data_IF_034883304207
#
_entry.id   IF_034883304207
#
_cell.length_a   1.000
_cell.length_b   1.000
_cell.length_c   1.000
_cell.angle_alpha   90.00
_cell.angle_beta   90.00
_cell.angle_gamma   90.00
#
_symmetry.space_group_name_H-M   'P 1'
#
loop_
_entity.id
_entity.type
_entity.pdbx_description
1 polymer ?
#
# COMPACT_ATOMS: atom_id res chain seq x y z
N UNK A 1 15.46 7.83 1.05
CA UNK A 1 15.72 7.16 2.43
C UNK A 1 16.87 7.10 3.38
N UNK A 2 17.08 7.05 4.84
CA UNK A 2 18.24 6.87 5.06
C UNK A 2 17.81 5.75 5.72
N UNK A 3 18.42 4.59 5.35
CA UNK A 3 19.01 3.65 6.21
C UNK A 3 20.01 4.06 7.50
N UNK A 4 19.03 3.31 8.52
CA UNK A 4 19.47 2.98 9.66
C UNK A 4 20.54 2.01 9.33
N UNK A 5 21.41 2.01 9.14
CA UNK A 5 22.56 1.04 9.18
C UNK A 5 22.73 0.02 9.72
N UNK A 6 21.75 -1.52 9.96
CA UNK A 6 22.27 -2.31 10.53
C UNK A 6 23.87 -3.20 9.79
N UNK A 7 24.85 -1.83 9.36
CA UNK A 7 25.93 -2.49 9.06
C UNK A 7 26.86 -3.18 10.07
N UNK A 8 27.30 -4.10 10.06
CA UNK A 8 28.26 -4.44 10.91
C UNK A 8 29.30 -3.95 11.44
N UNK A 9 29.78 -2.47 10.55
CA UNK A 9 30.57 -1.42 10.97
C UNK A 9 30.38 0.00 11.89
N UNK A 10 28.91 -0.63 12.33
CA UNK A 10 28.49 -0.09 13.55
C UNK A 10 28.49 1.27 14.05
N UNK A 11 28.57 2.07 13.35
CA UNK A 11 28.40 3.81 13.59
C UNK A 11 27.31 4.66 13.58
N UNK A 12 26.12 3.91 13.03
CA UNK A 12 24.89 4.52 13.07
C UNK A 12 24.86 6.07 11.89
N UNK A 13 25.92 5.91 10.81
CA UNK A 13 25.75 6.42 10.18
C UNK A 13 24.47 6.46 8.98
N UNK A 14 24.18 7.14 8.83
CA UNK A 14 22.83 7.28 7.76
C UNK A 14 23.60 6.68 6.43
N UNK A 15 22.67 5.82 6.33
CA UNK A 15 23.43 5.33 4.50
C UNK A 15 22.05 5.82 3.25
N UNK A 16 22.50 5.86 2.12
CA UNK A 16 22.08 6.05 0.80
C UNK A 16 21.21 4.95 0.59
N UNK A 17 20.05 5.07 0.60
CA UNK A 17 19.17 3.76 -0.07
C UNK A 17 18.56 3.97 -0.53
N UNK A 18 18.51 3.35 -1.97
CA UNK A 18 17.09 3.80 -2.93
C UNK A 18 15.98 3.69 -3.01
N UNK A 19 15.48 3.22 -1.95
CA UNK A 19 14.34 2.96 -0.83
C UNK A 19 13.31 2.29 -2.41
N UNK A 20 13.62 1.33 -3.07
CA UNK A 20 12.91 0.47 -4.10
C UNK A 20 11.34 -0.10 -3.82
N UNK A 21 11.95 -0.66 -2.17
CA UNK A 21 10.30 -1.21 -1.37
C UNK A 21 10.30 -0.24 -0.87
N UNK A 22 10.66 0.59 0.27
CA UNK A 22 10.34 1.63 1.19
C UNK A 22 10.86 2.55 0.96
N UNK A 23 9.67 3.20 0.10
CA UNK A 23 8.36 3.40 -0.03
C UNK A 23 8.50 3.79 -1.22
N UNK A 24 8.80 3.12 -2.57
CA UNK A 24 8.53 3.46 -3.73
C UNK A 24 7.70 2.59 -4.37
N UNK A 25 7.74 1.33 -3.80
CA UNK A 25 7.07 0.29 -4.23
C UNK A 25 5.34 0.55 -4.10
N UNK A 26 5.20 1.10 -2.52
CA UNK A 26 3.65 2.27 -2.17
C UNK A 26 3.41 3.23 -3.08
N UNK A 27 4.53 3.64 -3.14
CA UNK A 27 4.14 4.88 -4.15
C UNK A 27 3.69 4.86 -5.67
N UNK A 28 4.16 3.74 -6.14
CA UNK A 28 3.81 3.16 -7.49
C UNK A 28 2.65 2.94 -7.30
N UNK A 29 1.63 1.93 -6.09
CA UNK A 29 0.73 1.57 -6.16
C UNK A 29 -0.02 2.06 -6.07
N UNK A 30 0.03 4.09 -5.95
CA UNK A 30 -1.16 4.49 -5.21
C UNK A 30 -1.10 5.62 -7.11
N UNK A 31 0.35 5.33 -7.56
CA UNK A 31 0.24 6.28 -9.07
C UNK A 31 -0.78 5.31 -10.13
N UNK A 32 -0.89 3.90 -9.89
CA UNK A 32 -1.79 3.06 -10.15
C UNK A 32 -2.79 2.83 -10.30
N UNK A 33 -3.01 3.70 -9.06
CA UNK A 33 -4.58 3.59 -8.55
C UNK A 33 -5.40 4.82 -9.08
N UNK A 34 -4.70 5.46 -9.30
CA UNK A 34 -5.08 6.97 -9.68
C UNK A 34 -5.90 6.85 -10.63
N UNK A 35 -5.42 6.95 -12.45
CA UNK A 35 -6.54 6.49 -13.45
C UNK A 35 -7.38 5.78 -13.09
N UNK A 36 -7.68 4.68 -12.27
CA UNK A 36 -8.66 3.73 -12.32
C UNK A 36 -9.87 4.34 -11.13
N UNK A 37 -9.28 5.16 -9.81
CA UNK A 37 -10.08 6.01 -9.19
C UNK A 37 -10.87 6.88 -9.93
N UNK A 38 -10.11 7.76 -10.42
CA UNK A 38 -10.68 8.89 -11.50
C UNK A 38 -11.36 8.62 -12.45
N UNK A 39 -11.69 7.61 -13.17
CA UNK A 39 -12.33 7.03 -13.78
C UNK A 39 -13.58 6.52 -13.22
N UNK A 40 -13.55 6.00 -12.10
CA UNK A 40 -14.79 5.45 -11.35
C UNK A 40 -15.08 6.40 -10.42
N UNK A 41 -14.66 7.73 -10.55
CA UNK A 41 -15.25 9.16 -10.04
C UNK A 41 -16.03 9.37 -11.28
N UNK A 42 -15.51 9.72 -11.98
CA UNK A 42 -16.22 10.50 -13.12
C UNK A 42 -17.57 9.75 -13.74
N UNK A 43 -17.56 8.34 -13.55
CA UNK A 43 -18.55 7.66 -13.94
C UNK A 43 -19.60 7.39 -13.47
N UNK A 44 -19.46 8.28 -11.45
CA UNK A 44 -20.50 8.12 -10.80
C UNK A 44 -20.57 6.71 -9.65
N UNK A 45 -19.16 6.23 -9.99
CA UNK A 45 -19.43 4.70 -9.26
C UNK A 45 -19.18 4.56 -8.17
N UNK A 46 -18.27 5.64 -7.35
CA UNK A 46 -17.46 5.90 -6.20
C UNK A 46 -18.90 6.49 -5.11
N UNK A 47 -19.23 5.98 -3.94
CA UNK A 47 -19.86 6.80 -2.91
C UNK A 47 -19.31 7.47 -2.23
N UNK A 48 -18.08 7.53 -1.81
CA UNK A 48 -17.45 7.98 -1.00
C UNK A 48 -15.69 9.00 -2.05
N UNK A 49 -15.50 9.73 -1.33
CA UNK A 49 -14.03 10.29 -1.94
C UNK A 49 -13.10 9.35 -1.82
N UNK A 50 -11.90 9.28 -2.27
CA UNK A 50 -10.97 8.71 -2.22
C UNK A 50 -9.86 9.90 -2.77
N UNK A 51 -8.96 9.43 -1.53
CA UNK A 51 -7.87 10.75 -1.71
C UNK A 51 -6.49 9.75 -1.68
N UNK A 52 -5.37 10.07 -2.37
CA UNK A 52 -4.27 9.52 -2.91
C UNK A 52 -3.62 10.56 -1.99
N UNK A 53 -2.50 9.80 -0.71
CA UNK A 53 -1.96 10.76 0.15
C UNK A 53 -0.76 10.21 -0.07
N UNK A 54 0.56 10.83 0.08
CA UNK A 54 1.85 10.75 0.09
C UNK A 54 2.59 11.51 1.45
N UNK A 55 2.52 10.69 2.18
CA UNK A 55 2.94 11.26 3.66
C UNK A 55 4.60 10.90 3.33
N UNK A 56 5.11 12.04 4.42
CA UNK A 56 6.30 12.55 4.26
C UNK A 56 6.87 12.08 5.64
N UNK A 57 8.24 11.93 6.03
CA UNK A 57 9.09 11.81 7.40
C UNK A 57 8.22 10.68 8.21
N UNK A 58 8.15 9.22 7.60
CA UNK A 58 7.64 8.00 8.55
C UNK A 58 8.99 7.89 9.19
N UNK A 59 10.40 7.40 8.73
CA UNK A 59 11.43 7.59 9.27
C UNK A 59 11.74 8.12 10.56
N UNK A 60 12.56 7.44 11.17
CA UNK A 60 13.31 8.00 12.35
C UNK A 60 14.48 8.90 11.93
N UNK A 61 14.64 10.33 12.53
CA UNK A 61 14.09 10.88 13.51
C UNK A 61 12.60 11.57 13.75
N UNK A 62 12.39 11.20 12.32
CA UNK A 62 11.29 12.35 12.55
C UNK A 62 9.68 11.51 12.71
N UNK A 63 9.64 10.10 12.71
CA UNK A 63 8.77 9.25 13.45
C UNK A 63 7.17 9.86 13.06
N UNK A 64 6.91 9.30 11.76
CA UNK A 64 5.47 9.47 11.22
C UNK A 64 5.07 11.09 11.08
N UNK A 65 6.03 12.35 10.66
CA UNK A 65 5.66 13.45 11.10
C UNK A 65 4.76 13.90 10.16
N UNK A 66 4.73 13.35 9.19
CA UNK A 66 3.54 13.54 7.91
C UNK A 66 2.41 13.10 8.20
N UNK A 67 2.06 11.61 8.62
CA UNK A 67 0.98 10.97 9.45
C UNK A 67 0.28 11.87 10.59
N UNK A 68 1.32 12.03 11.55
CA UNK A 68 0.95 13.18 12.65
C UNK A 68 0.22 14.25 12.34
N UNK A 69 0.95 15.29 11.33
CA UNK A 69 0.22 16.31 10.78
C UNK A 69 -1.07 16.43 10.59
N UNK A 70 -1.36 15.20 9.17
CA UNK A 70 -2.76 15.27 9.09
C UNK A 70 -3.46 14.77 9.66
N UNK A 71 -2.91 13.66 10.50
CA UNK A 71 -4.34 12.92 11.87
C UNK A 71 -4.61 14.56 12.54
N UNK A 72 -3.88 15.30 13.08
CA UNK A 72 -3.86 16.22 13.67
C UNK A 72 -4.85 17.36 12.98
N UNK A 73 -4.55 17.48 11.76
CA UNK A 73 -5.75 18.67 11.23
C UNK A 73 -7.29 17.82 10.96
N UNK A 74 -7.37 16.53 10.60
CA UNK A 74 -8.17 15.60 10.98
C UNK A 74 -9.30 15.80 11.97
N UNK A 75 -8.45 15.72 13.44
CA UNK A 75 -8.53 15.62 14.48
C UNK A 75 -9.78 17.15 14.95
N UNK A 76 -8.86 17.78 14.59
CA UNK A 76 -9.22 19.11 14.98
C UNK A 76 -10.21 20.12 14.28
N UNK A 77 -10.62 19.46 12.85
CA UNK A 77 -11.51 19.34 12.04
C UNK A 77 -10.99 21.03 11.49
N UNK A 78 -9.68 21.22 11.30
CA UNK A 78 -8.59 22.13 10.48
C UNK A 78 -8.34 22.07 8.90
N UNK A 79 -8.62 20.84 8.77
CA UNK A 79 -7.95 20.35 7.38
C UNK A 79 -8.73 20.93 6.08
N UNK A 80 -7.30 21.66 5.83
CA UNK A 80 -7.26 22.55 3.65
C UNK A 80 -6.54 21.89 3.39
N UNK A 81 -7.22 22.02 1.77
CA UNK A 81 -6.51 21.33 0.64
C UNK A 81 -5.55 22.95 -0.19
N UNK A 82 -4.77 23.13 -0.25
CA UNK A 82 -4.23 24.29 -1.37
C UNK A 82 -4.14 23.77 -2.46
N UNK A 83 -4.86 23.83 -3.17
CA UNK A 83 -4.55 23.34 -5.13
C UNK A 83 -3.58 24.37 -5.73
N UNK A 84 -2.75 23.60 -6.54
CA UNK A 84 -1.74 24.52 -7.59
C UNK A 84 -2.13 25.69 -8.09
N UNK A 85 -3.65 25.59 -8.21
CA UNK A 85 -4.15 26.85 -8.64
C UNK A 85 -4.92 28.43 -7.92
N UNK A 86 -4.08 27.98 -6.44
CA UNK A 86 -4.46 28.59 -5.04
C UNK A 86 -5.60 28.39 -4.51
N UNK A 87 -6.70 27.70 -5.35
CA UNK A 87 -7.96 27.00 -4.75
C UNK A 87 -7.71 26.88 -3.49
N UNK A 88 -8.34 26.91 -2.17
CA UNK A 88 -8.30 26.50 -0.73
C UNK A 88 -9.68 25.47 -0.99
N UNK A 89 -9.47 24.38 -0.92
CA UNK A 89 -10.81 23.39 -0.29
C UNK A 89 -10.87 23.52 1.07
N UNK A 90 -11.83 23.68 1.97
CA UNK A 90 -12.11 23.28 3.25
C UNK A 90 -12.80 22.04 3.09
N UNK A 91 -12.29 21.08 4.01
CA UNK A 91 -12.29 20.05 4.54
C UNK A 91 -12.82 19.36 5.53
N UNK A 92 -12.67 20.73 6.78
CA UNK A 92 -12.88 20.49 8.39
C UNK A 92 -14.22 19.65 8.50
N UNK A 93 -15.24 19.44 7.60
CA UNK A 93 -16.59 18.72 7.95
C UNK A 93 -16.60 16.94 7.09
N UNK A 94 -15.09 16.84 6.83
CA UNK A 94 -14.88 15.60 5.88
C UNK A 94 -14.75 14.25 7.29
N UNK A 95 -15.42 13.61 6.95
CA UNK A 95 -15.50 12.27 7.81
C UNK A 95 -14.82 11.22 7.15
N UNK A 96 -13.87 10.78 8.06
CA UNK A 96 -12.55 9.85 7.52
C UNK A 96 -13.27 8.36 7.91
N UNK A 97 -14.11 7.27 6.54
CA UNK A 97 -14.86 6.23 7.08
C UNK A 97 -13.54 5.07 7.28
N UNK A 98 -11.93 5.23 6.49
CA UNK A 98 -11.00 4.49 6.95
C UNK A 98 -9.85 4.80 6.37
N UNK A 99 -8.93 4.49 6.42
CA UNK A 99 -7.40 4.48 6.43
C UNK A 99 -6.78 3.49 5.44
N UNK A 100 -5.66 3.36 4.66
CA UNK A 100 -5.34 2.81 4.17
C UNK A 100 -3.80 2.48 3.53
N UNK A 101 -2.65 2.28 4.85
CA UNK A 101 -1.61 2.76 4.38
C UNK A 101 -0.89 1.54 3.83
N UNK A 102 0.19 1.63 3.27
CA UNK A 102 0.99 0.88 2.28
C UNK A 102 2.06 0.95 2.39
N UNK A 103 2.99 0.15 2.88
CA UNK A 103 4.30 0.55 3.27
C UNK A 103 5.50 -1.05 3.17
N UNK A 104 6.36 -0.95 2.19
CA UNK A 104 6.93 -2.13 1.72
C UNK A 104 6.28 -3.20 1.28
N UNK A 105 5.76 -3.14 -0.33
CA UNK A 105 4.78 -4.25 -0.61
C UNK A 105 5.02 -4.70 -1.52
N UNK A 106 6.21 -4.80 -2.16
CA UNK A 106 7.22 -5.55 -3.01
C UNK A 106 8.60 -6.58 -3.24
N UNK A 107 8.88 -6.72 -1.77
CA UNK A 107 9.82 -7.79 -1.81
C UNK A 107 9.22 -8.95 -1.06
N UNK A 108 8.88 -10.37 -1.77
CA UNK A 108 8.44 -11.37 -1.36
C UNK A 108 9.31 -11.94 -0.47
N UNK A 109 8.92 -11.92 0.92
CA UNK A 109 9.83 -12.72 1.62
C UNK A 109 10.56 -14.20 1.57
N UNK A 110 11.95 -14.45 1.99
CA UNK A 110 13.12 -15.26 0.87
C UNK A 110 12.52 -16.87 1.43
N UNK A 111 11.61 -16.80 2.87
CA UNK A 111 11.76 -18.06 3.72
C UNK A 111 10.01 -18.28 3.87
N UNK A 112 9.06 -16.97 3.58
CA UNK A 112 8.04 -17.52 3.75
C UNK A 112 7.34 -16.73 2.58
N UNK A 113 7.24 -17.13 1.19
CA UNK A 113 6.86 -16.64 0.15
C UNK A 113 5.57 -16.37 -0.17
N UNK A 114 5.16 -15.42 -0.65
CA UNK A 114 3.69 -15.52 -1.34
C UNK A 114 2.95 -15.43 -0.27
N UNK A 115 3.24 -14.60 0.45
CA UNK A 115 2.13 -13.92 1.67
C UNK A 115 2.54 -12.54 2.29
N UNK A 116 1.23 -11.63 2.47
CA UNK A 116 1.46 -10.37 2.73
C UNK A 116 0.46 -9.96 3.83
N UNK A 117 0.77 -9.19 4.87
CA UNK A 117 0.19 -8.75 6.29
C UNK A 117 -1.24 -7.45 5.61
N UNK A 118 -2.14 -8.12 6.36
CA UNK A 118 -3.49 -7.29 6.50
C UNK A 118 -3.59 -7.10 7.84
N UNK A 119 -3.33 -5.73 8.36
CA UNK A 119 -2.69 -5.38 9.80
C UNK A 119 -3.57 -4.06 10.11
N UNK A 120 -5.08 -4.24 10.67
CA UNK A 120 -5.85 -3.61 11.12
C UNK A 120 -5.72 -2.92 12.82
N UNK A 121 -5.90 -1.41 12.98
CA UNK A 121 -5.64 -0.62 13.54
C UNK A 121 -7.23 -1.19 15.08
N UNK A 122 -7.02 -0.48 15.99
CA UNK A 122 -8.12 -1.00 16.96
C UNK A 122 -9.63 -0.71 16.62
N UNK A 123 -10.33 -1.50 17.17
CA UNK A 123 -12.06 -1.31 16.83
C UNK A 123 -12.78 -1.92 15.38
N UNK A 124 -13.60 -2.25 15.51
CA UNK A 124 -14.46 -3.39 14.72
C UNK A 124 -14.73 -2.75 13.23
N UNK A 125 -14.42 -1.02 13.24
CA UNK A 125 -14.64 -0.50 11.87
C UNK A 125 -12.82 -0.75 11.28
N UNK A 126 -12.12 -1.33 11.90
CA UNK A 126 -10.87 -1.39 10.95
C UNK A 126 -10.83 -2.63 11.00
N UNK A 127 -11.38 -3.63 11.95
CA UNK A 127 -11.29 -4.96 11.40
C UNK A 127 -12.42 -5.03 10.13
N UNK A 128 -13.60 -4.55 10.01
CA UNK A 128 -14.77 -4.69 9.15
C UNK A 128 -13.31 -3.98 7.58
N UNK A 129 -12.55 -3.37 7.96
CA UNK A 129 -12.08 -3.01 6.65
C UNK A 129 -10.72 -3.70 5.99
N UNK A 130 -10.19 -4.35 7.25
CA UNK A 130 -9.39 -5.68 6.77
C UNK A 130 -10.13 -7.10 6.17
N UNK A 131 -11.40 -7.11 6.63
CA UNK A 131 -11.92 -8.11 6.04
C UNK A 131 -12.63 -7.57 4.85
N UNK A 132 -12.72 -6.38 3.87
CA UNK A 132 -12.42 -6.09 2.75
C UNK A 132 -11.32 -6.62 1.79
N UNK A 133 -10.31 -6.07 2.63
CA UNK A 133 -8.72 -6.86 1.86
C UNK A 133 -8.72 -7.80 2.03
N UNK A 134 -9.17 -8.85 2.99
CA UNK A 134 -9.21 -10.34 2.74
C UNK A 134 -10.30 -10.80 1.90
N UNK A 135 -11.53 -9.66 1.60
CA UNK A 135 -11.97 -10.40 -0.08
C UNK A 135 -11.34 -9.97 -0.86
N UNK A 136 -10.93 -9.25 -0.94
CA UNK A 136 -10.21 -8.65 -2.35
C UNK A 136 -9.32 -9.60 -2.93
N UNK A 137 -8.62 -10.12 -1.79
CA UNK A 137 -7.53 -11.21 -1.67
C UNK A 137 -7.76 -12.69 -2.30
N UNK A 138 -9.04 -13.14 -2.08
CA UNK A 138 -9.62 -13.97 -2.69
C UNK A 138 -10.46 -14.13 -3.75
N UNK A 139 -11.11 -12.35 -4.10
CA UNK A 139 -11.55 -12.02 -5.68
C UNK A 139 -10.28 -12.73 -6.28
N UNK A 140 -9.29 -11.78 -6.07
CA UNK A 140 -7.86 -11.77 -6.68
C UNK A 140 -7.42 -13.30 -7.20
N UNK A 141 -7.25 -14.18 -5.98
CA UNK A 141 -6.72 -15.38 -6.37
C UNK A 141 -7.43 -16.39 -7.24
N UNK A 142 -9.04 -16.35 -7.20
CA UNK A 142 -9.84 -17.05 -7.68
C UNK A 142 -9.77 -16.55 -9.31
N UNK A 143 -9.01 -15.25 -9.35
CA UNK A 143 -9.04 -14.69 -11.10
C UNK A 143 -7.66 -15.32 -11.21
N UNK A 144 -6.76 -15.11 -10.53
CA UNK A 144 -4.99 -16.14 -10.86
C UNK A 144 -5.66 -17.26 -11.77
N UNK A 145 -6.38 -18.50 -11.03
CA UNK A 145 -6.60 -19.58 -11.72
C UNK A 145 -7.04 -19.41 -13.23
N UNK A 146 -7.38 -18.50 -13.51
CA UNK A 146 -8.25 -18.52 -15.15
C UNK A 146 -7.57 -18.00 -15.68
N UNK A 147 -6.62 -16.74 -15.18
CA UNK A 147 -5.99 -15.98 -16.04
C UNK A 147 -4.36 -17.13 -16.05
N UNK A 148 -4.13 -18.03 -15.46
CA UNK A 148 -2.35 -18.60 -15.74
C UNK A 148 -3.06 -20.11 -16.80
N UNK A 149 -4.66 -19.87 -16.88
CA UNK A 149 -4.86 -20.94 -17.76
C UNK A 149 -5.29 -20.82 -19.21
N UNK A 150 -5.13 -19.38 -19.45
CA UNK A 150 -4.93 -18.71 -20.55
C UNK A 150 -3.81 -18.94 -21.43
N UNK A 151 -3.65 -19.71 -22.49
CA UNK A 151 -1.93 -19.60 -23.62
C UNK A 151 -1.44 -18.16 -23.24
N UNK A 152 -0.25 -18.32 -23.13
CA UNK A 152 0.78 -17.23 -22.82
C UNK A 152 0.53 -16.45 -24.42
N UNK A 153 1.20 -15.60 -23.97
CA UNK A 153 1.16 -14.75 -25.31
C UNK A 153 2.69 -15.32 -26.42
N UNK A 154 3.32 -15.78 -25.67
CA UNK A 154 4.00 -16.36 -27.13
C UNK A 154 3.91 -17.25 -27.22
N UNK A 155 2.51 -18.25 -26.56
CA UNK A 155 1.98 -19.54 -27.66
C UNK A 155 0.95 -18.80 -28.88
N UNK A 156 0.62 -17.67 -28.84
CA UNK A 156 0.09 -16.83 -29.94
C UNK A 156 1.15 -15.73 -30.86
N UNK A 157 2.43 -15.69 -30.73
CA UNK A 157 3.11 -15.63 -31.87
C UNK A 157 3.30 -14.55 -32.09
N UNK A 158 2.78 -13.24 -31.57
CA UNK A 158 2.54 -12.06 -31.45
C UNK A 158 2.89 -10.79 -30.89
N UNK A 159 3.64 -10.23 -30.20
CA UNK A 159 3.76 -9.24 -29.09
C UNK A 159 2.32 -8.19 -29.73
N UNK A 160 1.61 -7.78 -29.46
CA UNK A 160 0.38 -6.21 -29.30
C UNK A 160 1.34 -5.21 -28.73
N UNK A 161 2.06 -3.94 -30.02
CA UNK A 161 2.69 -3.36 -29.63
C UNK A 161 1.27 -2.40 -28.77
N UNK A 162 1.26 -1.77 -27.59
CA UNK A 162 1.09 -0.37 -26.92
C UNK A 162 0.87 0.76 -27.59
N UNK A 163 -0.43 1.39 -28.00
CA UNK A 163 -0.25 2.47 -28.96
C UNK A 163 0.39 4.01 -28.40
N UNK A 164 1.19 3.78 -27.38
CA UNK A 164 1.92 5.14 -26.78
C UNK A 164 3.43 4.47 -26.36
N UNK A 165 3.69 4.00 -26.95
CA UNK A 165 5.57 3.74 -26.96
C UNK A 165 5.73 3.33 -24.95
N UNK A 166 4.64 2.47 -24.68
CA UNK A 166 5.17 2.52 -22.94
C UNK A 166 5.48 0.85 -22.97
N UNK A 167 6.68 0.63 -22.65
CA UNK A 167 7.06 -0.86 -21.97
C UNK A 167 6.49 -1.31 -20.73
N UNK A 168 5.16 -1.78 -21.02
CA UNK A 168 4.36 -2.22 -19.33
C UNK A 168 5.37 -3.46 -19.43
N UNK A 169 6.20 -3.70 -17.96
CA UNK A 169 6.50 -4.71 -18.51
C UNK A 169 5.84 -6.03 -17.83
N UNK A 170 5.32 -6.95 -18.30
CA UNK A 170 5.18 -8.35 -18.82
C UNK A 170 4.72 -8.81 -17.55
N UNK A 171 3.78 -8.40 -16.15
CA UNK A 171 3.68 -9.62 -15.09
C UNK A 171 3.91 -11.40 -15.16
N UNK A 172 5.04 -11.65 -15.34
CA UNK A 172 5.04 -12.85 -16.02
C UNK A 172 3.96 -13.78 -15.28
N UNK A 173 3.74 -13.71 -14.48
CA UNK A 173 2.70 -14.48 -13.15
C UNK A 173 1.78 -13.75 -12.64
N UNK A 174 0.58 -14.45 -12.81
CA UNK A 174 -0.23 -13.76 -11.35
C UNK A 174 -0.22 -14.81 -9.99
N UNK A 175 0.33 -14.29 -9.74
CA UNK A 175 0.89 -14.96 -7.94
C UNK A 175 -0.52 -14.84 -7.35
N UNK A 176 -0.93 -16.30 -6.84
CA UNK A 176 -2.25 -16.53 -5.56
C UNK A 176 -1.51 -16.11 -4.31
N UNK A 177 -2.01 -14.97 -3.41
CA UNK A 177 -1.27 -14.57 -2.60
C UNK A 177 -2.65 -15.14 -1.05
N UNK A 178 -1.20 -15.09 0.36
CA UNK A 178 -2.33 -15.61 1.16
C UNK A 178 -2.35 -13.86 1.93
N UNK A 179 -2.91 -13.51 1.89
CA UNK A 179 -3.66 -12.55 2.81
C UNK A 179 -3.16 -12.81 4.31
N UNK A 180 -2.64 -12.51 5.13
CA UNK A 180 -2.53 -12.81 6.61
C UNK A 180 -3.17 -11.56 7.25
N UNK A 181 -4.67 -11.64 8.29
CA UNK A 181 -4.77 -10.71 9.17
C UNK A 181 -4.26 -11.15 10.46
N UNK A 182 -3.16 -9.89 10.56
CA UNK A 182 -2.73 -9.49 12.00
C UNK A 182 -3.49 -8.47 12.81
N UNK A 183 -3.79 -9.13 13.84
CA UNK A 183 -4.63 -8.24 14.90
C UNK A 183 -3.66 -7.41 15.56
N UNK A 184 -4.39 -5.66 15.88
CA UNK A 184 -3.10 -4.88 16.45
C UNK A 184 -1.96 -5.23 17.54
N UNK A 185 -2.44 -5.86 18.21
CA UNK A 185 -1.76 -6.07 19.07
C UNK A 185 -1.23 -7.96 18.81
N UNK A 186 -1.61 -8.06 17.97
CA UNK A 186 -1.26 -9.92 17.53
C UNK A 186 0.99 -9.56 17.54
N UNK A 187 1.09 -10.73 18.04
CA UNK A 187 2.42 -10.55 17.58
C UNK A 187 3.53 -10.66 16.87
N UNK A 188 2.99 -10.74 15.54
CA UNK A 188 3.25 -10.22 13.99
C UNK A 188 2.68 -9.22 13.31
N UNK A 189 2.12 -8.43 14.29
CA UNK A 189 1.65 -7.00 13.70
C UNK A 189 2.65 -6.43 13.47
N UNK A 190 3.07 -5.56 12.09
CA UNK A 190 3.49 -4.39 12.43
C UNK A 190 3.05 -2.97 12.32
N UNK A 191 1.73 -2.76 12.22
CA UNK A 191 0.98 -1.55 12.24
C UNK A 191 1.77 -0.15 12.94
N UNK A 192 2.44 -0.76 14.64
CA UNK A 192 2.63 0.34 15.43
C UNK A 192 4.01 0.34 14.64
N UNK A 193 4.51 -0.38 13.68
CA UNK A 193 6.18 0.74 13.19
C UNK A 193 5.83 1.10 11.72
N UNK A 194 4.49 1.61 11.56
CA UNK A 194 4.40 2.43 10.53
C UNK A 194 3.13 4.00 10.62
N UNK A 195 3.05 5.21 9.66
CA UNK A 195 2.15 5.57 9.97
C UNK A 195 0.65 5.09 10.36
N UNK A 196 0.09 3.58 9.93
CA UNK A 196 -0.63 3.48 10.47
C UNK A 196 -1.05 3.58 12.30
N UNK A 197 0.22 3.23 12.88
CA UNK A 197 -0.13 3.59 14.64
C UNK A 197 -0.47 4.87 14.56
N UNK A 198 -0.24 5.82 14.22
CA UNK A 198 -1.03 7.33 14.13
C UNK A 198 -2.29 7.75 14.41
N UNK A 199 -3.12 6.47 13.22
CA UNK A 199 -4.43 7.17 12.94
C UNK A 199 -5.14 6.01 13.91
N UNK A 200 -4.72 4.32 14.07
CA UNK A 200 -5.29 3.95 15.29
C UNK A 200 -5.25 4.70 16.48
N UNK A 201 -4.04 5.28 17.02
CA UNK A 201 -4.32 5.81 18.22
C UNK A 201 -5.28 7.17 18.12
N UNK A 202 -5.67 7.79 17.08
CA UNK A 202 -6.43 8.40 17.12
C UNK A 202 -7.90 8.08 16.75
N UNK A 203 -8.20 7.35 16.95
CA UNK A 203 -9.30 6.55 16.69
C UNK A 203 -9.59 6.46 15.22
N UNK A 204 -8.95 6.70 14.30
CA UNK A 204 -9.14 6.53 13.01
C UNK A 204 -9.32 5.20 12.16
N UNK A 205 -10.32 4.53 12.13
CA UNK A 205 -10.62 3.09 11.19
C UNK A 205 -8.68 3.19 9.97
N UNK A 206 -7.92 2.13 10.36
CA UNK A 206 -6.67 1.90 9.39
C UNK A 206 -6.61 0.57 9.49
N UNK A 207 -6.04 -0.03 8.21
CA UNK A 207 -5.62 -1.23 8.08
C UNK A 207 -4.25 -0.89 6.65
N UNK A 208 -3.10 -1.67 7.62
CA UNK A 208 -1.76 -1.65 7.03
C UNK A 208 -1.88 -2.69 5.99
N UNK A 209 -1.34 -2.52 4.63
CA UNK A 209 -0.56 -3.52 3.83
C UNK A 209 1.17 -3.17 3.61
N UNK A 210 1.49 -4.22 3.94
CA UNK A 210 2.46 -4.37 3.88
C UNK A 210 3.17 -5.88 3.87
N UNK A 211 4.07 -6.07 3.11
CA UNK A 211 4.71 -7.59 2.65
C UNK A 211 4.98 -8.35 4.37
N UNK A 212 5.56 -9.69 3.97
CA UNK A 212 5.66 -10.58 4.87
C UNK A 212 7.04 -10.39 5.86
N UNK A 213 7.33 -9.09 6.69
CA UNK A 213 8.15 -8.64 7.15
C UNK A 213 9.27 -9.30 7.68
N UNK A 214 10.21 -9.16 7.61
CA UNK A 214 11.79 -9.95 7.97
C UNK A 214 12.62 -8.58 8.59
N UNK A 215 13.04 -7.94 9.71
CA UNK A 215 13.91 -7.12 9.69
C UNK A 215 15.41 -7.39 9.49
N UNK A 216 15.46 -8.95 9.61
CA UNK A 216 17.09 -9.53 9.26
C UNK A 216 16.96 -9.71 7.75
N UNK A 217 16.21 -9.27 6.79
CA UNK A 217 16.26 -9.08 5.57
C UNK A 217 17.30 -8.41 4.62
N UNK A 218 17.81 -8.74 3.54
CA UNK A 218 18.63 -7.91 2.96
C UNK A 218 17.73 -6.44 2.16
N UNK A 219 18.04 -5.48 2.00
CA UNK A 219 17.12 -4.71 1.61
C UNK A 219 16.43 -4.00 2.30
N UNK A 220 16.53 -4.23 4.08
CA UNK A 220 15.94 -3.18 5.05
C UNK A 220 16.10 -2.02 5.74
N UNK A 221 16.17 -1.15 5.24
CA UNK A 221 16.72 0.53 5.96
C UNK A 221 18.57 0.02 5.44
N UNK A 222 18.84 -0.69 4.00
CA UNK A 222 19.93 -0.60 4.04
C UNK A 222 20.31 -0.54 2.36
N UNK A 223 21.37 0.07 1.67
CA UNK A 223 21.89 0.47 1.10
C UNK A 223 21.41 -0.72 -0.80
N UNK A 224 20.71 -1.88 -0.13
CA UNK A 224 20.44 -2.84 -1.10
C UNK A 224 18.61 -2.79 -1.28
N UNK A 225 18.23 -1.62 -0.70
CA UNK A 225 16.71 -1.59 -1.45
C UNK A 225 16.38 -0.66 -2.56
N UNK A 226 16.96 -1.87 -3.38
CA UNK A 226 16.80 -1.79 -5.15
C UNK A 226 15.70 -2.80 -5.62
N UNK A 227 16.02 -2.26 -6.85
CA UNK A 227 14.80 -3.27 -8.05
C UNK A 227 15.73 -4.44 -7.95
N UNK A 228 16.85 -4.82 -7.70
CA UNK A 228 17.02 -6.56 -7.19
C UNK A 228 16.67 -7.32 -6.14
N UNK A 229 16.29 -6.10 -5.28
CA UNK A 229 15.66 -7.00 -4.34
C UNK A 229 13.58 -6.68 -4.48
N UNK A 230 13.21 -6.38 -5.84
CA UNK A 230 11.86 -6.21 -5.89
C UNK A 230 11.54 -7.60 -6.66
N UNK A 231 10.33 -8.70 -5.97
CA UNK A 231 9.26 -9.02 -7.16
C UNK A 231 8.43 -8.18 -7.71
N UNK A 232 7.98 -8.14 -8.89
CA UNK A 232 7.08 -7.14 -9.55
C UNK A 232 5.96 -8.36 -9.58
N UNK A 233 6.37 -9.72 -9.46
CA UNK A 233 4.60 -10.33 -9.45
C UNK A 233 3.90 -10.38 -8.44
N UNK A 234 4.62 -10.31 -7.33
CA UNK A 234 4.17 -9.88 -5.75
C UNK A 234 3.98 -8.72 -5.50
N UNK A 235 4.37 -7.93 -6.00
CA UNK A 235 3.94 -6.05 -5.43
C UNK A 235 2.76 -5.53 -6.70
N UNK A 236 3.31 -6.30 -7.86
CA UNK A 236 1.61 -5.97 -8.90
C UNK A 236 0.19 -6.87 -8.10
N UNK A 237 0.72 -8.06 -7.33
CA UNK A 237 -0.88 -8.94 -6.66
C UNK A 237 -1.64 -8.02 -5.71
N UNK A 238 -0.10 -7.54 -4.70
CA UNK A 238 -0.58 -6.92 -3.47
C UNK A 238 -0.87 -5.61 -4.11
N UNK A 239 -0.45 -4.99 -4.61
CA UNK A 239 -0.70 -3.39 -5.23
C UNK A 239 -2.62 -3.71 -6.11
N UNK A 240 -2.55 -4.70 -6.59
CA UNK A 240 -3.76 -5.18 -7.15
C UNK A 240 -5.15 -4.88 -6.03
N UNK A 241 -4.81 -5.88 -5.48
CA UNK A 241 -5.16 -6.34 -4.14
C UNK A 241 -5.81 -5.03 -3.38
N UNK A 242 -4.48 -4.11 -2.70
CA UNK A 242 -5.09 -3.10 -2.24
C UNK A 242 -6.30 -2.29 -3.17
N UNK A 243 -5.77 -1.72 -4.37
CA UNK A 243 -6.81 -1.37 -5.04
C UNK A 243 -7.85 -1.72 -4.97
N UNK A 244 -8.24 -3.10 -5.44
CA UNK A 244 -9.97 -3.68 -4.99
C UNK A 244 -10.58 -3.45 -3.78
N UNK A 245 -9.12 -3.38 -2.67
CA UNK A 245 -10.18 -3.38 -1.47
C UNK A 245 -10.04 -1.62 -1.28
N UNK A 246 -10.17 -0.62 -1.52
CA UNK A 246 -10.14 0.41 -1.76
C UNK A 246 -11.69 0.77 -2.52
N UNK A 247 -11.59 0.31 -3.77
CA UNK A 247 -12.81 -0.03 -4.82
C UNK A 247 -14.19 -0.45 -3.97
N UNK A 248 -14.10 -1.51 -2.95
CA UNK A 248 -14.66 -2.06 -2.19
C UNK A 248 -15.49 -1.21 -1.27
N UNK A 249 -14.65 -0.46 -0.90
CA UNK A 249 -14.89 0.39 0.39
C UNK A 249 -15.17 1.85 0.01
N UNK A 250 -14.87 1.77 -1.48
CA UNK A 250 -15.70 3.43 -1.44
C UNK A 250 -16.77 3.36 -2.52
N UNK A 251 -17.27 1.73 -2.69
CA UNK A 251 -18.44 1.17 -3.15
C UNK A 251 -19.89 0.75 -2.92
N UNK A 252 -19.37 -0.05 -1.57
CA UNK A 252 -20.25 -0.56 -0.69
C UNK A 252 -20.60 0.36 0.62
N UNK A 253 -21.77 0.05 0.95
CA UNK A 253 -22.65 0.28 2.36
C UNK A 253 -21.46 0.01 3.79
N UNK A 254 -21.23 0.88 4.03
CA UNK A 254 -20.53 0.96 5.87
C UNK A 254 -21.84 0.36 6.45
N UNK A 255 -20.79 -0.37 7.40
CA UNK A 255 -21.48 -1.50 8.43
C UNK A 255 -22.38 -0.56 9.59
#
# INVERSE_FOLDING_TARGET
>A
QYGYGTNKDGDGARLAAAGADDNHSATSCLMLAAPILMQMSREGRLQRDVWLVHLTGEEFPADCLGARHLCQSLVEGGMRVHGEDGRITDLSGARVCGVYVLDMIAHNNDRSRDIFQIAPGSGPEAMWLAWQAHLATAIWNAGTVLWNRRPSRRDLGRGRRIPHGGIVPEVARHLALHGEVRPHYGPGSTLFNTDGQIFSDAGVPVVLFMENYDINRKGYHDTHDTMANIDLDYGAAVAAIAIETVVRTATEPLP
#
